data_IF_448290936045
#
_entry.id   IF_448290936045
#
_cell.length_a   1.000
_cell.length_b   1.000
_cell.length_c   1.000
_cell.angle_alpha   90.00
_cell.angle_beta   90.00
_cell.angle_gamma   90.00
#
_symmetry.space_group_name_H-M   'P 1'
#
loop_
_entity.id
_entity.type
_entity.pdbx_description
1 polymer ?
#
# COMPACT_ATOMS: atom_id res chain seq x y z
N UNK A 1 -30.06 19.27 -13.54
CA UNK A 1 -29.00 19.97 -12.88
C UNK A 1 -28.58 19.66 -11.75
N UNK A 2 -29.33 19.87 -10.79
CA UNK A 2 -28.87 19.54 -9.25
C UNK A 2 -28.61 18.79 -8.76
N UNK A 3 -29.94 17.46 -10.04
CA UNK A 3 -29.91 16.44 -9.34
C UNK A 3 -28.79 15.51 -9.64
N UNK A 4 -28.06 16.15 -10.39
CA UNK A 4 -26.47 15.26 -11.13
C UNK A 4 -25.95 15.19 -9.95
N UNK A 5 -25.40 16.13 -9.05
CA UNK A 5 -24.70 16.52 -7.87
C UNK A 5 -24.51 15.76 -7.16
N UNK A 6 -25.90 15.36 -6.49
CA UNK A 6 -26.64 14.35 -5.59
C UNK A 6 -26.40 12.76 -5.95
N UNK A 7 -26.42 12.52 -7.40
CA UNK A 7 -26.51 10.88 -7.20
C UNK A 7 -25.17 10.83 -7.50
N UNK A 8 -24.04 11.89 -7.92
CA UNK A 8 -22.78 11.67 -8.33
C UNK A 8 -22.09 11.33 -6.76
N UNK A 9 -22.51 11.85 -5.80
CA UNK A 9 -21.63 11.75 -4.76
C UNK A 9 -22.19 10.66 -4.71
N UNK A 10 -22.98 9.69 -4.43
CA UNK A 10 -23.62 8.62 -4.22
C UNK A 10 -22.89 7.75 -5.20
N UNK A 11 -22.96 7.63 -6.31
CA UNK A 11 -21.86 6.79 -7.40
C UNK A 11 -20.67 6.87 -6.98
N UNK A 12 -20.19 7.98 -6.58
CA UNK A 12 -18.72 7.81 -6.16
C UNK A 12 -18.59 7.03 -5.10
N UNK A 13 -19.49 6.89 -3.52
CA UNK A 13 -19.27 6.04 -2.85
C UNK A 13 -19.37 4.79 -3.14
N UNK A 14 -20.75 5.07 -3.97
CA UNK A 14 -20.82 3.17 -4.71
C UNK A 14 -19.89 2.88 -5.36
N UNK A 15 -18.96 3.45 -6.05
CA UNK A 15 -17.98 3.28 -6.68
C UNK A 15 -16.65 3.17 -6.42
N UNK A 16 -16.41 3.63 -5.24
CA UNK A 16 -15.57 3.33 -4.25
C UNK A 16 -14.89 1.76 -4.08
N UNK A 17 -13.90 1.61 -4.49
CA UNK A 17 -13.57 -0.32 -4.30
C UNK A 17 -12.15 0.12 -4.20
N UNK A 18 -11.95 -1.28 -3.32
CA UNK A 18 -10.50 -1.38 -3.13
C UNK A 18 -10.07 -3.27 -4.15
N UNK A 19 -9.31 -3.00 -4.01
CA UNK A 19 -7.90 -4.00 -4.55
C UNK A 19 -7.44 -5.07 -3.88
N UNK A 20 -7.98 -5.96 -3.65
CA UNK A 20 -7.73 -6.76 -2.09
C UNK A 20 -6.32 -7.77 -2.53
N UNK A 21 -5.24 -7.68 -1.90
CA UNK A 21 -4.16 -8.26 -2.41
C UNK A 21 -4.00 -9.49 -1.20
N UNK A 22 -3.11 -10.09 -1.43
CA UNK A 22 -2.47 -11.01 0.12
C UNK A 22 -1.19 -11.19 -0.05
N UNK A 23 -0.12 -11.02 1.28
CA UNK A 23 1.16 -11.15 1.44
C UNK A 23 1.10 -12.51 2.26
N UNK A 24 1.75 -13.52 2.20
CA UNK A 24 1.51 -14.54 3.59
C UNK A 24 0.11 -14.76 3.61
N UNK A 25 -0.08 -15.02 4.70
CA UNK A 25 -1.29 -15.03 5.59
C UNK A 25 -2.12 -13.83 5.81
N UNK A 26 -1.17 -12.81 5.23
CA UNK A 26 -2.47 -11.25 5.49
C UNK A 26 -3.13 -10.77 4.44
N UNK A 27 -4.16 -10.82 4.72
CA UNK A 27 -5.00 -10.13 3.84
C UNK A 27 -4.96 -8.28 3.80
N UNK A 28 -4.72 -7.44 2.63
CA UNK A 28 -4.68 -6.15 3.37
C UNK A 28 -5.36 -5.27 1.57
N UNK A 29 -5.99 -4.52 1.76
CA UNK A 29 -6.47 -3.92 0.62
C UNK A 29 -6.04 -2.45 0.25
N UNK A 30 -6.58 -1.76 -0.57
CA UNK A 30 -5.64 -0.62 -1.16
C UNK A 30 -6.37 -0.02 -1.83
N UNK A 31 -6.82 1.64 -2.05
CA UNK A 31 -8.23 1.95 -2.67
C UNK A 31 -7.84 1.77 -4.01
N UNK A 32 -8.81 1.17 -5.04
CA UNK A 32 -7.92 1.17 -6.54
C UNK A 32 -7.89 2.81 -7.02
N UNK A 33 -8.50 3.75 -6.17
CA UNK A 33 -7.62 5.16 -7.22
C UNK A 33 -6.43 5.36 -7.29
N UNK A 34 -5.67 4.71 -6.43
CA UNK A 34 -4.20 4.78 -6.32
C UNK A 34 -3.58 3.65 -6.32
N UNK A 35 -4.18 2.18 -6.88
CA UNK A 35 -3.18 1.72 -7.18
C UNK A 35 -3.65 1.73 -8.77
N UNK A 36 -1.99 1.36 -9.66
CA UNK A 36 -2.23 1.09 -10.80
C UNK A 36 -1.40 0.09 -11.78
N UNK A 37 -0.38 -0.83 -11.16
CA UNK A 37 -0.46 -1.94 -11.75
C UNK A 37 0.45 -3.30 -10.94
N UNK A 38 0.39 -4.21 -11.53
CA UNK A 38 0.91 -5.41 -10.66
C UNK A 38 2.50 -5.56 -11.65
N UNK A 39 3.53 -5.48 -11.26
CA UNK A 39 4.45 -6.15 -12.00
C UNK A 39 5.39 -7.13 -11.12
N UNK A 40 6.54 -7.22 -11.95
CA UNK A 40 7.27 -8.27 -11.39
C UNK A 40 8.45 -7.83 -11.43
N UNK A 41 9.68 -7.51 -10.17
CA UNK A 41 10.94 -7.24 -10.69
C UNK A 41 11.45 -8.24 -10.29
N UNK A 42 12.36 -8.57 -11.70
CA UNK A 42 13.46 -9.47 -11.39
C UNK A 42 14.76 -8.50 -10.74
N UNK A 43 14.84 -7.37 -10.14
CA UNK A 43 15.98 -7.03 -9.99
C UNK A 43 15.79 -5.75 -9.35
N UNK A 44 16.41 -5.97 -8.00
CA UNK A 44 16.08 -4.68 -6.99
C UNK A 44 17.31 -4.41 -6.50
N UNK A 45 17.63 -3.29 -5.94
CA UNK A 45 18.69 -2.68 -5.32
C UNK A 45 18.57 -3.02 -3.70
N UNK A 46 18.77 -3.26 -2.78
CA UNK A 46 19.03 -3.27 -1.66
C UNK A 46 19.51 -2.05 -0.84
N UNK A 47 18.81 -1.22 -0.23
CA UNK A 47 19.40 -0.20 0.21
C UNK A 47 20.26 -0.16 2.05
N UNK A 48 21.53 0.24 2.15
CA UNK A 48 22.18 -0.89 3.12
C UNK A 48 21.65 0.29 4.18
N UNK A 49 21.45 -0.37 5.24
CA UNK A 49 20.70 -0.03 6.87
C UNK A 49 19.22 0.88 6.71
N UNK A 50 19.23 0.32 5.76
CA UNK A 50 17.46 0.37 5.70
C UNK A 50 16.80 0.05 6.47
N UNK A 51 15.35 0.38 7.18
CA UNK A 51 14.32 0.07 7.85
C UNK A 51 13.88 -1.54 7.03
N UNK A 52 13.29 -2.71 8.37
CA UNK A 52 13.16 -3.33 7.78
C UNK A 52 11.92 -3.71 6.81
N UNK A 53 10.96 -2.61 6.84
CA UNK A 53 9.94 -2.43 5.65
C UNK A 53 10.22 -2.32 4.55
N UNK A 54 11.30 -2.06 3.97
CA UNK A 54 11.81 -1.16 2.68
C UNK A 54 12.87 -2.53 2.32
N UNK A 55 12.71 -3.01 1.29
CA UNK A 55 13.06 -4.15 0.69
C UNK A 55 14.35 -4.20 -0.32
N UNK A 56 13.52 -2.44 -0.80
CA UNK A 56 14.80 -1.98 -1.87
C UNK A 56 14.32 -0.73 -2.84
N UNK A 57 15.39 -0.61 -3.48
CA UNK A 57 14.58 0.36 -5.21
C UNK A 57 14.67 -0.42 -5.92
N UNK A 58 13.27 -0.43 -7.00
CA UNK A 58 13.61 -0.74 -8.29
C UNK A 58 13.19 0.12 -9.00
N UNK A 59 13.78 -0.02 -10.33
CA UNK A 59 13.39 0.96 -11.35
C UNK A 59 12.17 0.04 -11.99
N UNK A 60 11.16 1.44 -12.63
CA UNK A 60 9.63 0.53 -13.31
C UNK A 60 9.99 1.73 -14.62
N UNK A 61 10.22 1.45 -15.60
CA UNK A 61 10.38 2.46 -17.10
C UNK A 61 11.30 3.29 -16.65
N UNK A 62 12.02 3.46 -15.72
CA UNK A 62 12.46 5.17 -15.83
C UNK A 62 12.35 5.42 -14.41
N UNK A 63 11.30 5.05 -14.21
CA UNK A 63 11.40 5.74 -12.89
C UNK A 63 11.42 4.53 -11.48
N UNK A 64 12.35 5.50 -10.59
CA UNK A 64 12.66 4.75 -9.40
C UNK A 64 11.79 4.95 -8.09
N UNK A 65 11.51 3.53 -7.58
CA UNK A 65 10.59 3.54 -6.58
C UNK A 65 10.84 2.71 -5.60
N UNK A 66 10.78 2.91 -4.18
CA UNK A 66 10.91 2.14 -3.05
C UNK A 66 9.92 0.64 -3.22
N UNK A 67 10.38 -0.16 -3.10
CA UNK A 67 9.60 -1.40 -2.53
C UNK A 67 9.15 -1.86 -1.24
N UNK A 68 8.36 -1.66 -1.27
CA UNK A 68 7.54 -1.93 0.56
C UNK A 68 7.10 -3.03 0.95
N UNK A 69 8.15 -4.10 1.68
CA UNK A 69 7.08 -5.12 3.11
C UNK A 69 6.33 -4.83 3.74
N UNK A 70 5.26 -4.60 3.33
CA UNK A 70 4.52 -3.63 4.82
C UNK A 70 4.60 -4.81 6.21
N UNK A 71 4.46 -6.16 5.87
CA UNK A 71 4.79 -7.30 6.97
C UNK A 71 5.57 -6.86 8.58
N UNK A 72 6.99 -6.46 8.36
CA UNK A 72 7.49 -5.57 9.50
C UNK A 72 6.80 -4.24 10.29
N UNK A 73 6.13 -3.61 9.30
CA UNK A 73 5.31 -2.44 10.10
C UNK A 73 4.05 -2.88 10.84
N UNK A 74 3.70 -3.99 11.20
CA UNK A 74 2.87 -5.29 11.53
C UNK A 74 3.50 -6.35 12.34
N UNK A 75 4.94 -5.71 12.44
CA UNK A 75 5.38 -6.96 13.53
C UNK A 75 5.66 -8.32 12.81
N UNK A 76 5.45 -8.38 11.69
CA UNK A 76 5.15 -9.68 11.19
C UNK A 76 7.07 -9.77 10.15
N UNK A 77 7.20 -11.50 10.46
CA UNK A 77 8.65 -11.24 9.85
C UNK A 77 8.71 -11.01 8.19
N UNK A 78 9.74 -9.73 7.79
CA UNK A 78 10.07 -9.79 6.73
C UNK A 78 10.25 -10.91 5.58
N UNK A 79 10.16 -10.78 3.92
CA UNK A 79 10.58 -11.18 2.98
C UNK A 79 11.82 -11.67 3.19
N UNK A 80 12.26 -12.96 2.08
CA UNK A 80 13.70 -12.92 1.95
C UNK A 80 13.99 -12.14 0.34
N UNK A 81 15.20 -11.69 0.48
CA UNK A 81 15.29 -10.89 -0.73
C UNK A 81 16.12 -11.68 -1.66
N UNK A 82 16.19 -13.05 -1.99
CA UNK A 82 16.68 -13.64 -2.77
C UNK A 82 15.90 -14.36 -4.01
N UNK A 83 14.62 -13.59 -4.43
CA UNK A 83 13.61 -14.17 -5.48
C UNK A 83 12.86 -12.95 -5.96
N UNK A 84 12.16 -13.09 -7.14
CA UNK A 84 12.04 -12.43 -7.97
C UNK A 84 10.46 -11.05 -6.47
N UNK A 85 9.96 -10.26 -7.15
CA UNK A 85 9.42 -9.41 -5.99
C UNK A 85 7.89 -9.07 -7.05
N UNK A 86 6.92 -9.68 -6.47
CA UNK A 86 5.56 -9.19 -7.19
C UNK A 86 5.11 -8.06 -6.86
N UNK A 87 4.65 -7.13 -6.73
CA UNK A 87 4.58 -5.55 -6.43
C UNK A 87 3.17 -5.28 -7.01
N UNK A 88 2.37 -4.24 -6.30
CA UNK A 88 1.28 -3.48 -6.59
C UNK A 88 1.82 -2.31 -6.60
N UNK A 89 1.88 -1.63 -7.74
CA UNK A 89 2.03 -0.21 -7.48
C UNK A 89 1.28 0.49 -7.43
N UNK A 90 1.58 1.41 -6.38
CA UNK A 90 0.62 2.52 -6.28
C UNK A 90 1.23 3.97 -5.93
N UNK A 91 0.49 4.82 -6.06
CA UNK A 91 0.61 6.22 -6.59
C UNK A 91 -0.73 7.08 -5.60
N UNK A 92 0.07 8.25 -4.94
CA UNK A 92 -0.86 9.09 -4.13
C UNK A 92 0.33 10.54 -3.94
N UNK A 93 -0.12 11.51 -4.05
CA UNK A 93 0.11 13.01 -4.29
C UNK A 93 1.56 12.68 -5.31
N UNK A 94 1.78 12.15 -6.21
CA UNK A 94 3.01 12.09 -6.83
C UNK A 94 4.14 11.17 -6.25
N UNK A 95 3.84 10.40 -4.94
CA UNK A 95 4.67 9.71 -4.33
C UNK A 95 4.15 8.06 -5.25
N UNK A 96 5.07 7.41 -5.66
CA UNK A 96 4.76 6.20 -5.93
C UNK A 96 5.81 4.74 -5.25
N UNK A 97 5.17 4.09 -5.06
CA UNK A 97 5.82 3.01 -4.15
C UNK A 97 5.29 1.35 -5.28
N UNK A 98 6.08 0.54 -4.99
CA UNK A 98 5.77 -0.95 -5.05
C UNK A 98 5.58 -2.04 -3.57
N UNK A 99 3.96 -2.19 -3.34
CA UNK A 99 4.07 -2.84 -2.34
C UNK A 99 3.94 -4.36 -2.27
N UNK A 100 5.16 -5.07 -1.76
CA UNK A 100 5.29 -6.61 -2.06
C UNK A 100 4.03 -7.43 -1.57
N UNK A 101 3.37 -8.29 -2.82
CA UNK A 101 2.30 -8.91 -2.58
C UNK A 101 2.58 -10.49 -3.30
N UNK A 102 1.42 -11.24 -2.73
CA UNK A 102 2.11 -12.74 -3.58
C UNK A 102 1.08 -12.35 -4.03
N UNK A 103 -0.68 -12.39 -3.88
CA UNK A 103 -1.63 -12.32 -5.63
C UNK A 103 -2.15 -11.30 -5.11
N UNK A 104 -3.45 -11.14 -6.22
CA UNK A 104 -4.31 -9.88 -6.22
C UNK A 104 -5.50 -11.06 -6.10
N UNK A 105 -6.28 -10.65 -5.07
CA UNK A 105 -7.61 -11.44 -5.12
C UNK A 105 -8.73 -11.10 -5.72
N UNK A 106 -8.79 -9.69 -6.39
CA UNK A 106 -9.97 -9.23 -6.57
C UNK A 106 -10.12 -7.71 -6.32
N UNK A 107 -11.01 -6.97 -6.94
CA UNK A 107 -11.64 -5.27 -6.83
C UNK A 107 -12.97 -6.00 -5.86
N UNK A 108 -12.99 -5.25 -4.71
CA UNK A 108 -14.43 -5.30 -4.29
C UNK A 108 -14.99 -3.88 -3.86
N UNK A 109 -15.82 -3.63 -3.51
CA UNK A 109 -16.54 -2.60 -3.25
C UNK A 109 -16.20 -1.89 -1.97
N UNK A 110 -16.28 -0.79 -1.49
CA UNK A 110 -15.84 -0.65 -0.13
C UNK A 110 -17.32 -0.74 0.99
N UNK A 111 -17.87 -1.94 0.95
CA UNK A 111 -19.10 -1.88 2.24
C UNK A 111 -18.48 -2.36 3.22
N UNK A 112 -19.44 -2.11 4.12
CA UNK A 112 -18.70 -3.22 5.64
C UNK A 112 -17.57 -2.26 6.44
N UNK A 113 -17.00 -1.47 6.32
CA UNK A 113 -15.78 -0.71 6.18
C UNK A 113 -16.58 -0.27 7.71
N UNK A 114 -15.13 -0.80 8.44
CA UNK A 114 -15.39 -0.30 9.68
C UNK A 114 -14.01 0.85 10.18
N UNK A 115 -14.05 1.53 10.83
CA UNK A 115 -12.77 2.45 10.58
C UNK A 115 -12.24 1.90 11.91
N UNK A 116 -10.91 2.55 11.14
CA UNK A 116 -9.86 2.11 12.55
C UNK A 116 -10.47 2.87 13.73
N UNK A 117 -10.13 2.20 15.09
CA UNK A 117 -10.27 2.68 16.23
C UNK A 117 -8.57 4.10 16.52
N UNK A 118 -9.03 4.41 17.69
CA UNK A 118 -7.16 5.12 18.04
C UNK A 118 -7.54 3.89 18.86
N UNK A 119 -5.73 3.44 18.40
CA UNK A 119 -4.74 2.40 18.79
C UNK A 119 -4.19 2.83 19.98
N UNK A 120 -3.34 2.21 20.27
CA UNK A 120 -1.84 2.44 21.35
C UNK A 120 -0.94 3.06 20.65
N UNK A 121 -1.44 4.00 19.36
CA UNK A 121 0.06 4.79 19.05
C UNK A 121 1.01 3.88 18.12
N UNK A 122 0.99 2.62 18.16
CA UNK A 122 1.77 1.60 16.90
C UNK A 122 2.27 2.20 16.05
N UNK A 123 3.01 1.71 15.52
CA UNK A 123 3.23 2.14 13.74
C UNK A 123 2.31 1.16 12.84
N UNK A 124 1.49 0.38 13.63
CA UNK A 124 0.66 -0.30 12.47
C UNK A 124 -1.06 -0.11 13.18
N UNK A 125 -1.10 1.01 14.44
CA UNK A 125 -2.24 1.51 14.36
C UNK A 125 -2.40 2.71 13.33
N UNK A 126 -1.06 3.33 13.04
CA UNK A 126 -0.95 4.71 12.09
C UNK A 126 -1.71 4.36 10.68
N UNK A 127 -1.35 2.72 10.20
CA UNK A 127 -1.19 2.19 8.86
C UNK A 127 -2.37 2.00 8.41
N UNK A 128 -3.24 1.72 9.27
CA UNK A 128 -4.33 0.98 9.26
C UNK A 128 -5.66 2.20 9.04
N UNK A 129 -6.47 2.51 7.98
CA UNK A 129 -7.67 3.14 7.27
C UNK A 129 -9.04 2.66 8.24
N UNK A 130 -8.97 0.97 8.48
CA UNK A 130 -10.09 0.53 9.06
C UNK A 130 -10.11 -1.31 8.22
N UNK A 131 -11.31 -1.80 8.89
CA UNK A 131 -11.26 -3.25 8.39
C UNK A 131 -12.26 -3.47 7.17
N UNK A 132 -12.16 -4.69 6.34
CA UNK A 132 -13.32 -5.05 5.66
C UNK A 132 -13.55 -6.62 6.97
N UNK A 133 -15.35 -6.31 7.32
CA UNK A 133 -15.38 -8.22 7.67
C UNK A 133 -16.09 -9.13 6.26
N UNK A 134 -15.47 -9.67 6.23
CA UNK A 134 -15.73 -10.86 5.78
C UNK A 134 -16.42 -12.27 6.26
N UNK A 135 -16.67 -13.10 5.54
CA UNK A 135 -16.94 -14.70 6.50
C UNK A 135 -16.25 -15.23 6.36
N UNK A 136 -14.47 -15.02 5.59
CA UNK A 136 -13.94 -15.60 5.80
C UNK A 136 -12.46 -15.17 6.66
N UNK A 137 -12.93 -13.97 7.28
CA UNK A 137 -11.26 -13.51 7.64
C UNK A 137 -12.29 -11.49 7.67
N UNK A 138 -11.39 -10.81 8.30
CA UNK A 138 -11.55 -9.70 8.21
C UNK A 138 -10.14 -8.94 7.01
N UNK A 139 -10.20 -7.85 6.54
CA UNK A 139 -9.27 -7.26 5.54
C UNK A 139 -8.65 -6.39 5.94
N UNK A 140 -7.41 -6.04 5.84
CA UNK A 140 -7.32 -4.85 6.51
C UNK A 140 -7.11 -3.49 5.26
N UNK A 141 -7.93 -2.36 5.67
CA UNK A 141 -7.59 -1.11 4.98
C UNK A 141 -6.60 -0.54 4.95
N UNK A 142 -5.67 -0.46 4.01
CA UNK A 142 -4.33 0.50 4.29
C UNK A 142 -4.58 1.92 4.24
N UNK A 143 -4.39 3.12 5.00
CA UNK A 143 -4.03 4.38 5.08
C UNK A 143 -2.57 4.36 4.35
N UNK A 144 -3.16 4.08 2.84
CA UNK A 144 -1.61 4.59 2.10
C UNK A 144 -1.19 5.71 2.28
N UNK A 145 -1.79 7.02 2.59
CA UNK A 145 -1.40 8.22 2.76
C UNK A 145 0.37 8.03 4.07
N UNK A 146 -0.15 7.17 4.74
CA UNK A 146 0.47 6.90 6.02
C UNK A 146 1.53 5.97 5.54
N UNK A 147 1.59 5.04 4.90
CA UNK A 147 2.13 3.92 4.27
C UNK A 147 3.36 4.83 3.63
N UNK A 148 2.90 6.07 2.64
CA UNK A 148 3.72 6.65 1.64
C UNK A 148 4.92 7.69 2.57
N UNK A 149 4.12 8.12 3.43
CA UNK A 149 4.69 9.33 4.58
C UNK A 149 5.95 8.52 5.34
N UNK A 150 5.53 7.28 5.50
CA UNK A 150 6.71 6.32 6.10
C UNK A 150 7.92 6.03 6.05
N UNK A 151 7.50 5.86 3.86
CA UNK A 151 8.79 5.83 2.74
C UNK A 151 9.71 7.01 2.68
N UNK A 152 8.47 8.10 2.42
CA UNK A 152 8.88 9.16 1.83
C UNK A 152 9.83 10.10 3.30
N UNK A 153 9.66 9.44 4.45
CA UNK A 153 10.33 9.80 5.85
C UNK A 153 12.00 9.38 5.66
N UNK A 154 12.08 8.51 5.23
CA UNK A 154 12.97 7.55 4.54
C UNK A 154 14.06 7.73 3.76
N UNK A 155 13.30 7.97 2.61
CA UNK A 155 13.71 7.91 1.07
C UNK A 155 13.69 9.24 0.64
N UNK A 156 12.98 10.19 0.64
CA UNK A 156 12.83 11.51 0.18
C UNK A 156 13.87 12.53 0.81
N UNK A 157 14.10 12.11 2.06
CA UNK A 157 14.88 13.01 2.66
C UNK A 157 16.52 12.42 2.31
N UNK A 158 16.92 11.49 2.17
CA UNK A 158 18.39 11.21 1.24
C UNK A 158 18.37 11.61 -0.08
N UNK A 159 17.21 11.48 -0.71
CA UNK A 159 17.03 12.28 -2.60
C UNK A 159 17.06 13.30 -2.39
N UNK A 160 16.86 14.35 -1.31
CA UNK A 160 16.73 15.83 -1.54
C UNK A 160 18.34 16.20 -0.89
N UNK A 161 19.16 15.50 -0.06
CA UNK A 161 20.28 15.48 0.24
C UNK A 161 21.03 15.23 -0.97
N UNK A 162 21.02 14.41 -1.77
CA UNK A 162 21.72 13.83 -2.53
C UNK A 162 21.30 15.31 -3.97
N UNK A 163 20.52 15.78 -4.04
CA UNK A 163 20.18 17.05 -4.92
C UNK A 163 20.87 18.44 -4.76
N UNK A 164 21.01 18.26 -3.13
CA UNK A 164 21.58 19.27 -2.62
C UNK A 164 23.22 19.39 -2.98
#
# INVERSE_FOLDING_TARGET
QLSVEGPRVQDALQQARVCVVTLADFRFAVEVRYAREVVVFDDYTVVPLAPAHLLGVANLRGNIMPVVDIRPLFGLTPASADRDVRALVVERDGVQAGLLIDEVLGLEPLEGLVLAEVGDGSVADDMVAGRLEREDGAITLLDLGAVLAAMGGDIGVQGEARLR
#
